data_IF_480797279561
#
_entry.id   IF_480797279561
#
_cell.length_a   1.000
_cell.length_b   1.000
_cell.length_c   1.000
_cell.angle_alpha   90.00
_cell.angle_beta   90.00
_cell.angle_gamma   90.00
#
_symmetry.space_group_name_H-M   'P 1'
#
loop_
_entity.id
_entity.type
_entity.pdbx_description
1 polymer ?
#
# COMPACT_ATOMS: atom_id res chain seq x y z
N UNK A 1 8.74 -33.41 -16.05
CA UNK A 1 9.35 -32.75 -14.94
C UNK A 1 9.01 -31.47 -14.82
N UNK A 2 7.97 -31.07 -13.21
CA UNK A 2 8.67 -31.22 -12.30
C UNK A 2 8.80 -29.81 -11.65
N UNK A 3 7.82 -29.05 -10.92
CA UNK A 3 8.06 -28.39 -9.32
C UNK A 3 6.90 -28.22 -9.11
N UNK A 4 6.92 -28.81 -7.42
CA UNK A 4 5.80 -28.46 -6.70
C UNK A 4 5.45 -26.86 -6.82
N UNK A 5 3.52 -27.52 -7.04
CA UNK A 5 2.97 -26.65 -6.84
C UNK A 5 2.93 -26.55 -4.99
N UNK A 6 3.30 -25.52 -4.86
CA UNK A 6 3.54 -24.89 -3.03
C UNK A 6 2.30 -24.44 -3.33
N UNK A 7 1.38 -24.65 -3.03
CA UNK A 7 0.03 -23.83 -2.81
C UNK A 7 0.50 -23.00 -1.82
N UNK A 8 0.48 -21.58 -2.29
CA UNK A 8 0.70 -20.51 -1.28
C UNK A 8 -0.44 -20.41 -0.54
N UNK A 9 -0.62 -20.28 1.01
CA UNK A 9 -2.07 -19.44 1.37
C UNK A 9 -1.94 -18.14 0.72
N UNK A 10 -3.59 -17.89 0.90
CA UNK A 10 -4.00 -16.42 0.51
C UNK A 10 -3.51 -15.67 0.90
N UNK A 11 -2.67 -14.29 0.26
CA UNK A 11 -2.17 -13.44 0.66
C UNK A 11 -2.99 -12.58 0.42
N UNK A 12 -2.77 -11.58 1.70
CA UNK A 12 -3.80 -9.88 1.94
C UNK A 12 -2.70 -9.32 2.68
N UNK A 13 -2.43 -7.96 2.15
CA UNK A 13 -1.89 -6.75 2.42
C UNK A 13 -3.16 -5.51 3.03
N UNK A 14 -2.48 -5.38 3.74
CA UNK A 14 -2.93 -4.17 4.72
C UNK A 14 -2.15 -2.84 5.27
N UNK A 15 -2.24 -1.62 4.32
CA UNK A 15 -1.86 -0.48 4.55
C UNK A 15 -2.65 0.59 5.68
N UNK A 16 -1.78 0.42 6.11
CA UNK A 16 -2.17 1.67 7.48
C UNK A 16 -1.85 3.03 6.89
N UNK A 17 -2.77 4.30 6.29
CA UNK A 17 -2.42 4.92 5.73
C UNK A 17 -3.56 6.33 6.62
N UNK A 18 -4.26 5.60 7.64
CA UNK A 18 -4.59 6.92 8.63
C UNK A 18 -3.70 7.73 9.75
N UNK A 19 -2.59 7.67 9.29
CA UNK A 19 -1.53 8.64 10.24
C UNK A 19 -1.77 9.93 9.83
N UNK A 20 -2.16 10.97 11.18
CA UNK A 20 -2.38 12.38 11.18
C UNK A 20 -1.26 13.13 10.18
N UNK A 21 -0.13 12.42 9.90
CA UNK A 21 0.85 13.45 9.12
C UNK A 21 1.45 14.78 9.74
N UNK A 22 1.54 14.76 10.99
CA UNK A 22 1.64 16.06 11.54
C UNK A 22 3.13 16.97 11.40
N UNK A 23 3.91 15.88 10.91
CA UNK A 23 5.14 16.41 10.85
C UNK A 23 5.46 17.10 9.31
N UNK A 24 4.53 17.04 8.56
CA UNK A 24 4.39 17.81 7.11
C UNK A 24 4.52 19.30 6.92
N UNK A 25 2.80 19.88 8.22
CA UNK A 25 2.64 20.86 8.46
C UNK A 25 1.85 21.55 6.68
N UNK A 26 1.20 20.42 6.65
CA UNK A 26 -0.02 21.00 5.43
C UNK A 26 -1.52 20.55 5.54
N UNK A 27 -1.98 21.22 4.89
CA UNK A 27 -3.70 20.51 5.00
C UNK A 27 -3.37 19.38 4.26
N UNK A 28 -2.76 18.62 3.22
CA UNK A 28 -3.05 17.52 2.60
C UNK A 28 -2.28 16.45 3.21
N UNK A 29 -2.71 15.01 3.62
CA UNK A 29 -2.85 13.83 4.24
C UNK A 29 -1.68 13.65 3.56
N UNK A 30 -0.44 12.63 4.63
CA UNK A 30 1.14 13.04 4.15
C UNK A 30 0.85 11.81 2.97
N UNK A 31 0.07 10.83 2.99
CA UNK A 31 0.37 9.97 1.72
C UNK A 31 -0.22 10.03 0.26
N UNK A 32 -1.13 11.55 0.14
CA UNK A 32 -1.58 12.51 -1.00
C UNK A 32 -0.82 13.05 -1.50
N UNK A 33 0.41 13.72 -0.43
CA UNK A 33 1.60 14.16 -1.20
C UNK A 33 2.11 13.70 -2.64
N UNK A 34 2.38 14.68 -3.33
CA UNK A 34 3.26 14.15 -4.53
C UNK A 34 4.72 13.42 -4.24
N UNK A 35 5.40 12.90 -4.86
CA UNK A 35 6.72 12.30 -4.90
C UNK A 35 6.58 11.91 -6.31
N UNK A 36 7.62 12.71 -7.07
CA UNK A 36 7.46 12.55 -8.87
C UNK A 36 6.53 12.67 -9.25
N UNK A 37 5.23 13.32 -8.73
CA UNK A 37 4.15 13.84 -10.17
C UNK A 37 2.93 12.66 -9.51
N UNK A 38 3.11 11.92 -8.36
CA UNK A 38 2.50 10.44 -8.25
C UNK A 38 2.06 10.90 -6.54
N UNK A 39 1.11 10.32 -6.06
CA UNK A 39 0.69 10.83 -4.76
C UNK A 39 1.57 9.12 -3.89
N UNK A 40 2.06 9.84 -2.85
CA UNK A 40 3.23 8.70 -2.01
C UNK A 40 2.38 7.42 -1.55
N UNK A 41 1.02 7.35 -1.09
CA UNK A 41 0.58 6.03 -1.67
C UNK A 41 0.53 4.88 -2.24
N UNK A 42 0.17 5.70 -4.02
CA UNK A 42 0.53 5.32 -4.78
C UNK A 42 1.61 4.25 -5.10
N UNK A 43 3.04 4.47 -5.56
CA UNK A 43 4.07 3.86 -4.78
C UNK A 43 4.22 2.81 -3.78
N UNK A 44 2.84 2.27 -2.48
CA UNK A 44 3.16 1.46 -1.75
C UNK A 44 2.14 0.29 -2.09
N UNK A 45 1.04 1.16 -2.94
CA UNK A 45 0.07 0.22 -3.48
C UNK A 45 0.52 -0.54 -4.64
N UNK A 46 1.34 0.11 -5.08
CA UNK A 46 2.54 -0.66 -6.88
C UNK A 46 2.94 -1.84 -5.74
N UNK A 47 3.62 -1.58 -4.86
CA UNK A 47 4.57 -2.73 -4.16
C UNK A 47 3.59 -3.64 -3.73
N UNK A 48 2.39 -3.68 -3.17
CA UNK A 48 1.47 -4.01 -2.54
C UNK A 48 0.93 -5.24 -3.78
N UNK A 49 0.55 -4.64 -4.64
CA UNK A 49 0.04 -5.56 -5.86
C UNK A 49 1.61 -6.42 -6.57
N UNK A 50 2.58 -5.96 -6.66
CA UNK A 50 3.92 -6.88 -7.12
C UNK A 50 3.96 -8.04 -6.32
N UNK A 51 3.46 -8.27 -5.24
CA UNK A 51 3.30 -9.33 -4.28
C UNK A 51 2.17 -10.72 -4.74
N UNK A 52 1.20 -10.12 -5.98
CA UNK A 52 0.04 -10.85 -6.63
C UNK A 52 -1.06 -11.30 -5.20
N UNK A 53 -1.33 -10.29 -4.28
CA UNK A 53 -2.17 -10.65 -2.95
C UNK A 53 -3.54 -11.10 -3.38
N UNK A 54 -4.29 -11.36 -2.98
CA UNK A 54 -5.59 -11.69 -3.05
C UNK A 54 -6.53 -10.68 -2.92
N UNK A 55 -5.97 -9.97 -1.88
CA UNK A 55 -6.20 -8.50 -1.59
C UNK A 55 -5.69 -7.29 -0.84
N UNK A 56 -5.51 -6.59 -1.21
CA UNK A 56 -5.45 -4.91 -0.98
C UNK A 56 -5.90 -4.35 -0.45
N UNK A 57 -6.12 -4.02 1.31
CA UNK A 57 -6.62 -2.88 1.69
C UNK A 57 -6.01 -2.09 2.45
N UNK A 58 -6.51 -0.65 1.64
CA UNK A 58 -6.15 0.86 2.90
C UNK A 58 -6.60 1.38 3.51
N UNK A 59 -6.29 1.62 4.82
CA UNK A 59 -7.12 1.87 6.41
C UNK A 59 -6.70 3.54 6.33
N UNK A 60 -7.72 4.33 6.16
CA UNK A 60 -8.08 5.97 6.09
C UNK A 60 -8.60 6.05 7.44
N UNK A 61 -7.81 7.48 7.95
CA UNK A 61 -8.95 8.10 8.47
C UNK A 61 -10.08 8.77 8.66
N UNK A 62 -10.98 9.43 9.34
CA UNK A 62 -11.95 10.15 8.67
C UNK A 62 -11.67 11.21 8.33
#
# INVERSE_FOLDING_TARGET
>A
MSATDTQRPPLAVVILAAGLGTRMKSDVPKVLHEVCGRPMLSYVVDAALSVSPERVVVVTGP
#
